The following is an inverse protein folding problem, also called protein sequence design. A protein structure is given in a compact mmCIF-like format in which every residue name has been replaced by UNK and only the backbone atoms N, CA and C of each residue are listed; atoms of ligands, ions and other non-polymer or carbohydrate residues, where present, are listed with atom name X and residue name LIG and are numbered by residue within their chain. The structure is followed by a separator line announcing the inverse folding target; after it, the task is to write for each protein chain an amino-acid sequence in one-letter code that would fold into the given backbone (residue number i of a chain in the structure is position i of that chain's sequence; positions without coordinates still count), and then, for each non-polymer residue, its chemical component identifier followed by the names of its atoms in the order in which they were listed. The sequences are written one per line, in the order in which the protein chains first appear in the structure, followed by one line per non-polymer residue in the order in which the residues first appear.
data_IF_770622307591
#
_entry.id   IF_770622307591
#
_cell.length_a   1.000
_cell.length_b   1.000
_cell.length_c   1.000
_cell.angle_alpha   90.00
_cell.angle_beta   90.00
_cell.angle_gamma   90.00
#
_symmetry.space_group_name_H-M   'P 1'
#
loop_
_entity.id
_entity.type
_entity.pdbx_description
1 polymer ?
#
# COMPACT_ATOMS: atom_id res chain seq x y z
N UNK A 1 -38.26 -36.98 6.62
CA UNK A 1 -37.31 -36.77 5.57
C UNK A 1 -36.95 -35.21 5.71
N UNK A 2 -35.55 -34.85 6.35
CA UNK A 2 -34.74 -33.95 6.20
C UNK A 2 -34.87 -32.90 5.33
N UNK A 3 -35.20 -31.78 4.86
CA UNK A 3 -34.82 -30.64 4.26
C UNK A 3 -33.18 -30.62 4.35
N UNK A 4 -32.08 -30.68 3.38
CA UNK A 4 -30.91 -30.14 2.90
C UNK A 4 -31.65 -28.81 2.96
N UNK A 5 -30.91 -27.33 4.16
CA UNK A 5 -30.67 -26.50 3.84
C UNK A 5 -29.22 -26.10 3.37
N UNK A 6 -29.32 -25.94 2.07
CA UNK A 6 -27.76 -25.49 1.07
C UNK A 6 -26.89 -24.43 1.75
N UNK A 7 -26.32 -24.76 2.45
CA UNK A 7 -25.35 -23.57 3.33
C UNK A 7 -24.24 -23.69 2.26
N UNK A 8 -24.37 -22.11 1.40
CA UNK A 8 -23.54 -21.67 0.74
C UNK A 8 -23.23 -20.11 1.67
N UNK A 9 -22.57 -19.81 2.96
CA UNK A 9 -21.82 -19.27 3.27
C UNK A 9 -21.09 -18.58 2.67
N UNK A 10 -20.94 -18.26 1.55
CA UNK A 10 -20.22 -17.48 0.17
C UNK A 10 -20.03 -15.85 1.55
N UNK A 11 -18.69 -15.77 2.20
CA UNK A 11 -18.07 -14.75 2.51
C UNK A 11 -17.97 -13.54 1.66
N UNK A 12 -18.41 -12.56 2.66
CA UNK A 12 -18.35 -11.38 1.70
C UNK A 12 -17.10 -10.82 1.17
N UNK A 13 -17.22 -10.91 -0.13
CA UNK A 13 -15.69 -10.29 -0.56
C UNK A 13 -15.84 -9.13 -1.10
N UNK A 14 -14.99 -8.01 -0.86
CA UNK A 14 -15.16 -6.98 -1.50
C UNK A 14 -13.74 -6.51 -2.53
N UNK A 15 -14.00 -5.71 -3.59
CA UNK A 15 -12.97 -5.20 -4.31
C UNK A 15 -13.33 -3.23 -3.98
N UNK A 16 -11.87 -2.32 -3.80
CA UNK A 16 -11.88 -1.07 -3.80
C UNK A 16 -10.92 -0.92 -5.36
N UNK A 17 -11.60 -0.12 -6.26
CA UNK A 17 -11.33 0.05 -8.07
C UNK A 17 -10.69 1.04 -8.00
N UNK A 18 -9.46 1.25 -8.30
CA UNK A 18 -8.74 2.54 -8.71
C UNK A 18 -8.72 2.77 -9.94
N UNK A 19 -9.86 4.02 -9.84
CA UNK A 19 -10.06 4.41 -11.20
C UNK A 19 -9.39 6.04 -11.29
N UNK A 20 -8.21 6.09 -11.75
CA UNK A 20 -7.47 7.26 -11.94
C UNK A 20 -7.52 7.88 -13.57
N UNK A 21 -7.88 8.92 -13.41
CA UNK A 21 -7.98 10.00 -14.88
C UNK A 21 -7.20 9.30 -15.82
N UNK A 22 -7.29 9.09 -16.93
CA UNK A 22 -6.55 9.25 -18.51
C UNK A 22 -5.82 10.01 -18.25
N UNK A 23 -4.47 10.21 -18.04
CA UNK A 23 -3.54 11.28 -17.86
C UNK A 23 -2.29 10.85 -16.79
N UNK A 24 -2.85 10.66 -15.53
CA UNK A 24 -1.76 11.25 -14.46
C UNK A 24 -0.58 10.04 -14.52
N UNK A 25 -0.65 9.39 -15.32
CA UNK A 25 0.50 8.17 -15.43
C UNK A 25 1.19 8.26 -17.01
N UNK A 26 1.03 9.44 -17.78
CA UNK A 26 1.45 9.20 -18.68
C UNK A 26 3.13 9.39 -18.57
N UNK A 27 3.26 9.84 -18.02
CA UNK A 27 5.20 9.79 -17.57
C UNK A 27 5.62 8.28 -16.94
N UNK A 28 4.95 7.97 -16.62
CA UNK A 28 5.36 6.45 -16.13
C UNK A 28 5.20 5.65 -17.19
N UNK A 29 4.34 6.09 -17.79
CA UNK A 29 4.35 5.11 -19.34
C UNK A 29 5.42 5.65 -20.29
N UNK A 30 5.77 6.67 -20.20
CA UNK A 30 6.85 7.08 -21.19
C UNK A 30 8.14 7.03 -21.01
N UNK A 31 8.71 6.49 -19.83
CA UNK A 31 9.56 6.47 -18.99
C UNK A 31 9.85 4.58 -19.07
N UNK A 32 11.30 4.46 -18.96
CA UNK A 32 11.82 3.40 -18.91
C UNK A 32 11.75 2.96 -17.58
N UNK A 33 11.16 3.77 -16.28
CA UNK A 33 10.70 3.24 -15.45
C UNK A 33 9.46 2.06 -14.81
N UNK A 34 10.11 0.90 -14.41
CA UNK A 34 9.43 -0.63 -14.39
C UNK A 34 8.28 -0.84 -13.40
N UNK A 35 7.91 0.75 -12.83
CA UNK A 35 6.58 0.40 -12.33
C UNK A 35 5.53 0.87 -13.23
N UNK A 36 4.88 0.04 -14.05
CA UNK A 36 3.42 0.84 -14.63
C UNK A 36 1.94 0.74 -14.02
N UNK A 37 1.73 1.77 -13.55
CA UNK A 37 0.39 1.65 -12.49
C UNK A 37 -0.75 0.86 -13.85
N UNK A 38 -1.05 0.82 -14.92
CA UNK A 38 -1.51 0.50 -16.02
C UNK A 38 -1.99 -1.18 -15.14
N UNK A 39 -0.82 -1.87 -14.82
CA UNK A 39 -1.27 -3.45 -14.09
C UNK A 39 -2.37 -3.11 -13.44
N UNK A 40 -3.00 -2.39 -12.54
CA UNK A 40 -4.16 -2.54 -11.93
C UNK A 40 -5.27 -2.41 -12.47
N UNK A 41 -5.38 -1.46 -13.94
CA UNK A 41 -6.60 -1.16 -14.82
C UNK A 41 -6.38 -2.41 -15.77
N UNK A 42 -5.56 -3.36 -16.05
CA UNK A 42 -5.64 -4.54 -16.34
C UNK A 42 -5.73 -5.76 -15.82
N UNK A 43 -5.79 -6.00 -14.57
CA UNK A 43 -5.98 -6.62 -13.33
C UNK A 43 -7.92 -6.56 -13.35
N UNK A 44 -8.13 -5.48 -12.91
CA UNK A 44 -9.81 -4.83 -13.06
C UNK A 44 -10.88 -5.59 -14.25
N UNK A 45 -9.67 -4.83 -15.68
CA UNK A 45 -10.50 -5.28 -16.79
C UNK A 45 -10.84 -7.13 -17.11
N UNK A 46 -9.93 -7.66 -16.54
CA UNK A 46 -10.01 -9.04 -16.62
C UNK A 46 -10.80 -9.17 -15.33
N UNK A 47 -11.18 -8.69 -14.14
CA UNK A 47 -12.08 -9.50 -13.11
C UNK A 47 -13.56 -8.98 -13.86
N UNK A 48 -13.76 -8.24 -14.56
CA UNK A 48 -14.73 -7.73 -15.55
C UNK A 48 -15.28 -8.76 -16.44
N UNK A 49 -14.65 -8.94 -16.92
CA UNK A 49 -14.70 -9.94 -18.27
C UNK A 49 -14.65 -11.29 -18.20
N UNK A 50 -13.94 -11.92 -16.78
CA UNK A 50 -14.38 -13.32 -16.36
C UNK A 50 -16.02 -12.64 -15.64
N UNK A 51 -16.13 -11.66 -15.45
CA UNK A 51 -17.86 -11.70 -14.33
C UNK A 51 -17.63 -12.06 -13.09
N UNK A 52 -16.41 -11.83 -13.10
CA UNK A 52 -16.18 -12.06 -11.18
C UNK A 52 -17.01 -10.58 -10.26
N UNK A 53 -17.11 -9.51 -11.09
CA UNK A 53 -17.49 -8.96 -10.45
C UNK A 53 -18.56 -8.62 -10.00
N UNK A 54 -19.59 -9.53 -10.61
CA UNK A 54 -21.01 -10.25 -10.03
C UNK A 54 -20.90 -10.86 -8.70
N UNK A 55 -19.73 -11.33 -8.08
CA UNK A 55 -20.03 -12.26 -7.15
C UNK A 55 -18.97 -11.44 -5.65
N UNK A 56 -18.83 -10.22 -5.90
CA UNK A 56 -17.81 -9.06 -5.31
C UNK A 56 -18.20 -8.08 -4.98
N UNK A 57 -18.35 -6.85 -3.58
CA UNK A 57 -18.80 -5.65 -4.24
C UNK A 57 -17.46 -4.61 -4.56
N UNK A 58 -17.99 -3.81 -5.35
CA UNK A 58 -17.53 -2.72 -6.28
C UNK A 58 -17.27 -1.45 -5.63
N UNK A 59 -16.08 -0.77 -4.88
CA UNK A 59 -16.27 0.39 -4.32
C UNK A 59 -15.58 1.34 -5.45
N UNK A 60 -15.43 2.45 -5.07
CA UNK A 60 -14.68 3.46 -5.02
C UNK A 60 -13.78 4.29 -4.44
N UNK A 61 -12.81 4.00 -4.02
CA UNK A 61 -12.06 4.44 -2.90
C UNK A 61 -12.66 6.07 -2.90
N UNK A 62 -12.23 6.54 -1.65
CA UNK A 62 -12.26 8.29 -1.14
C UNK A 62 -10.94 8.93 -1.40
N UNK A 63 -10.55 10.11 -1.65
CA UNK A 63 -9.18 10.53 -1.74
C UNK A 63 -8.54 10.38 -0.16
N UNK A 64 -7.77 9.80 0.22
CA UNK A 64 -7.33 9.64 1.48
C UNK A 64 -6.52 11.41 1.79
N UNK A 65 -7.06 12.50 3.07
CA UNK A 65 -6.75 13.33 3.16
C UNK A 65 -5.51 13.56 3.61
N UNK A 66 -4.82 14.52 3.80
CA UNK A 66 -3.22 14.83 4.76
C UNK A 66 -3.31 14.28 5.73
N UNK A 67 -4.24 14.35 6.95
CA UNK A 67 -4.78 14.20 8.44
C UNK A 67 -4.36 12.72 8.07
N UNK A 68 -5.11 12.01 7.51
CA UNK A 68 -5.39 10.45 7.31
C UNK A 68 -3.57 9.49 7.30
N UNK A 69 -2.84 10.67 6.00
CA UNK A 69 -1.63 9.97 5.85
C UNK A 69 -0.54 10.46 7.09
N UNK A 70 -0.96 11.69 7.88
CA UNK A 70 -0.03 12.12 8.76
C UNK A 70 0.05 10.86 10.36
N UNK A 71 -1.36 10.40 9.82
CA UNK A 71 -1.40 9.04 11.30
C UNK A 71 0.17 8.38 11.51
N UNK A 72 0.70 8.02 10.16
CA UNK A 72 2.00 7.76 9.96
C UNK A 72 3.41 8.15 9.23
N UNK A 73 3.14 8.97 8.62
CA UNK A 73 4.14 10.05 7.75
C UNK A 73 4.36 11.41 8.77
N UNK A 74 5.47 12.14 8.81
CA UNK A 74 5.60 13.87 9.15
C UNK A 74 4.61 14.56 7.93
N UNK A 75 4.16 15.50 8.83
CA UNK A 75 3.80 16.61 8.91
C UNK A 75 4.46 17.52 7.23
N UNK A 76 5.48 17.72 7.69
CA UNK A 76 6.20 18.32 6.61
C UNK A 76 6.75 17.03 5.17
N UNK A 77 6.79 16.01 5.69
CA UNK A 77 6.56 15.02 4.34
C UNK A 77 5.31 15.07 3.26
N UNK A 78 4.44 14.45 4.19
CA UNK A 78 3.06 15.03 3.64
C UNK A 78 2.29 16.51 2.68
N UNK A 79 3.23 17.39 3.65
CA UNK A 79 2.98 18.80 2.92
C UNK A 79 3.61 18.74 1.74
N UNK A 80 4.95 18.46 1.65
CA UNK A 80 5.75 18.37 0.16
C UNK A 80 5.16 17.72 -0.80
N UNK A 81 4.84 16.20 -0.69
CA UNK A 81 3.72 15.15 -1.36
C UNK A 81 2.87 15.87 -1.95
N UNK A 82 2.33 16.60 -1.05
CA UNK A 82 1.24 17.64 -1.68
C UNK A 82 0.99 18.49 -2.52
N UNK A 83 2.74 19.36 -2.28
CA UNK A 83 2.97 20.87 -2.89
C UNK A 83 3.66 20.60 -3.89
N UNK A 84 4.74 19.59 -4.30
CA UNK A 84 5.48 19.09 -5.17
C UNK A 84 4.74 18.35 -6.57
N UNK A 85 5.77 19.61 -7.63
CA UNK A 85 4.92 18.49 -9.02
C UNK A 85 6.27 19.08 -10.22
N UNK A 86 6.21 18.23 -11.11
CA UNK A 86 7.45 18.29 -11.96
C UNK A 86 7.62 19.85 -12.44
N UNK A 87 7.10 20.56 -12.66
CA UNK A 87 7.17 22.25 -13.14
C UNK A 87 7.44 23.19 -11.65
N UNK A 88 7.83 22.81 -10.48
CA UNK A 88 8.19 23.31 -9.41
C UNK A 88 9.22 22.46 -8.82
N UNK A 89 9.52 21.36 -9.15
CA UNK A 89 11.21 20.80 -8.77
C UNK A 89 12.43 21.40 -8.29
N UNK A 90 12.94 22.46 -9.24
CA UNK A 90 14.17 23.40 -8.99
C UNK A 90 13.82 23.77 -7.63
N UNK A 91 12.57 24.44 -7.05
CA UNK A 91 12.39 24.88 -5.80
C UNK A 91 12.88 24.00 -4.39
N UNK A 92 12.49 22.79 -4.85
CA UNK A 92 12.29 21.79 -3.99
C UNK A 92 13.62 20.76 -3.36
N UNK A 93 14.66 21.63 -4.37
CA UNK A 93 16.00 20.68 -4.34
C UNK A 93 16.88 20.09 -3.27
N UNK A 94 16.43 20.56 -1.71
CA UNK A 94 17.11 20.14 -0.51
C UNK A 94 16.27 19.38 0.25
N UNK A 95 14.82 19.34 -0.09
CA UNK A 95 13.23 18.37 0.32
C UNK A 95 13.44 17.66 -0.42
N UNK A 96 13.67 17.46 -1.78
CA UNK A 96 14.01 16.29 -2.70
C UNK A 96 15.00 15.10 -2.47
N UNK A 97 15.72 16.03 -2.01
CA UNK A 97 17.21 14.83 -1.22
C UNK A 97 17.03 14.27 0.06
N UNK A 98 16.01 15.04 0.54
CA UNK A 98 15.95 14.98 2.37
C UNK A 98 14.88 13.79 2.22
N UNK A 99 13.82 14.16 1.30
CA UNK A 99 12.95 12.86 1.20
C UNK A 99 12.91 11.87 0.04
N UNK A 100 14.32 11.79 -0.09
CA UNK A 100 14.50 10.13 -0.90
C UNK A 100 13.77 10.40 -2.25
N UNK A 101 13.75 11.65 -2.98
CA UNK A 101 12.93 11.66 -4.39
C UNK A 101 14.19 12.18 -5.40
N UNK A 102 14.32 11.32 -5.97
CA UNK A 102 15.41 11.43 -7.52
C UNK A 102 15.69 10.56 -8.32
N UNK A 103 16.09 9.27 -7.61
CA UNK A 103 16.82 8.39 -8.32
C UNK A 103 15.65 6.73 -8.57
N UNK A 104 15.47 6.34 -7.75
CA UNK A 104 14.06 5.49 -7.73
C UNK A 104 12.45 6.04 -7.71
N UNK A 105 12.18 6.99 -6.83
CA UNK A 105 11.60 7.63 -6.86
C UNK A 105 11.03 9.28 -7.08
N UNK A 106 10.50 9.24 -8.70
CA UNK A 106 10.49 10.56 -9.37
C UNK A 106 9.12 11.23 -9.13
N UNK A 107 8.99 12.67 -9.05
CA UNK A 107 8.35 13.42 -9.30
C UNK A 107 7.15 12.89 -10.81
N UNK A 108 6.17 12.93 -10.53
CA UNK A 108 5.17 13.29 -11.81
C UNK A 108 3.75 13.78 -11.55
N UNK A 109 3.26 14.00 -12.78
CA UNK A 109 1.94 14.30 -12.61
C UNK A 109 0.94 14.11 -11.60
N UNK A 110 -0.02 14.73 -11.31
CA UNK A 110 -0.74 13.20 -10.03
C UNK A 110 -0.49 12.60 -9.32
N UNK A 111 1.00 12.90 -8.92
CA UNK A 111 1.85 11.58 -7.96
C UNK A 111 1.10 11.92 -6.11
N UNK A 112 0.76 12.84 -6.01
CA UNK A 112 -0.29 13.27 -4.69
C UNK A 112 -1.55 12.74 -4.99
N UNK A 113 -2.11 12.59 -5.94
CA UNK A 113 -3.43 12.01 -5.93
C UNK A 113 -3.54 10.73 -6.22
N UNK A 114 -2.66 9.96 -6.70
CA UNK A 114 -1.96 8.89 -6.89
C UNK A 114 -1.82 7.99 -5.16
N UNK A 115 -1.36 8.60 -4.42
CA UNK A 115 -0.59 8.42 -2.77
C UNK A 115 -2.28 8.05 -2.69
N UNK A 116 -2.94 9.40 -2.33
CA UNK A 116 -4.38 9.34 -2.37
C UNK A 116 -5.09 8.42 -2.40
N UNK A 117 -5.04 8.03 -3.57
CA UNK A 117 -5.92 6.94 -3.73
C UNK A 117 -6.02 5.58 -3.47
N UNK A 118 -4.46 5.07 -3.35
CA UNK A 118 -3.81 3.87 -3.12
C UNK A 118 -4.05 3.57 -1.50
N UNK A 119 -4.23 4.88 -0.93
CA UNK A 119 -4.24 4.64 0.93
C UNK A 119 -5.40 4.79 0.74
N UNK A 120 -6.53 5.81 0.51
CA UNK A 120 -7.73 5.41 0.68
C UNK A 120 -8.24 4.01 0.57
N UNK A 121 -7.98 3.83 -0.60
CA UNK A 121 -8.48 2.34 -0.77
C UNK A 121 -7.91 1.16 0.30
N UNK A 122 -7.13 1.87 0.55
CA UNK A 122 -6.13 0.53 2.20
C UNK A 122 -7.45 0.48 2.94
N UNK A 123 -7.43 2.50 3.36
CA UNK A 123 -7.87 2.81 4.54
C UNK A 123 -9.48 2.64 4.55
N UNK A 124 -9.99 2.43 3.65
CA UNK A 124 -11.69 2.43 3.51
C UNK A 124 -11.61 0.65 3.76
N UNK A 125 -10.97 0.28 3.30
CA UNK A 125 -11.18 -1.44 3.41
C UNK A 125 -10.77 -2.14 4.82
N UNK A 126 -9.86 -1.44 5.46
CA UNK A 126 -9.46 -1.66 7.16
C UNK A 126 -10.84 -0.80 8.24
N UNK A 127 -11.33 -0.06 7.57
CA UNK A 127 -12.78 0.27 8.03
C UNK A 127 -13.67 -0.32 7.85
N UNK A 128 -13.97 -1.12 6.87
CA UNK A 128 -14.95 -2.13 6.24
C UNK A 128 -14.75 -3.38 6.98
N UNK A 129 -13.91 -3.82 7.49
CA UNK A 129 -13.17 -4.83 8.42
C UNK A 129 -13.57 -4.88 9.45
N UNK A 130 -13.34 -3.30 10.36
CA UNK A 130 -13.36 -3.17 11.75
C UNK A 130 -14.84 -3.17 11.87
N UNK A 131 -15.94 -2.71 11.06
CA UNK A 131 -17.38 -2.56 10.81
C UNK A 131 -17.53 -4.10 10.91
N UNK A 132 -17.15 -4.98 10.71
CA UNK A 132 -17.73 -6.26 10.31
C UNK A 132 -18.71 -6.54 8.64
N UNK A 133 -18.24 -5.64 8.06
CA UNK A 133 -19.31 -5.21 7.08
C UNK A 133 -18.69 -5.97 5.60
N UNK A 134 -17.63 -6.91 6.06
CA UNK A 134 -17.06 -7.70 4.94
C UNK A 134 -16.32 -8.45 6.08
N UNK A 135 -15.80 -9.59 4.83
CA UNK A 135 -14.81 -10.47 5.56
C UNK A 135 -13.60 -10.66 4.94
N UNK A 136 -13.57 -10.29 3.94
CA UNK A 136 -12.18 -10.02 2.68
C UNK A 136 -12.54 -8.50 2.03
N UNK A 137 -11.20 -7.69 2.18
CA UNK A 137 -11.58 -6.78 1.41
C UNK A 137 -9.81 -6.37 0.67
N UNK A 138 -10.32 -6.20 -0.76
CA UNK A 138 -8.68 -6.29 -2.00
C UNK A 138 -8.73 -5.12 -2.48
N UNK A 139 -7.34 -3.92 -1.80
CA UNK A 139 -7.31 -3.19 -2.78
C UNK A 139 -5.81 -3.40 -3.76
N UNK A 140 -5.82 -3.58 -5.02
CA UNK A 140 -4.60 -3.69 -5.72
C UNK A 140 -4.05 -2.92 -6.24
N UNK A 141 -4.18 -1.22 -5.54
CA UNK A 141 -3.29 -0.21 -5.82
C UNK A 141 -2.32 -0.25 -4.53
N UNK A 142 -3.09 -0.61 -3.88
CA UNK A 142 -1.87 -0.55 -2.54
C UNK A 142 -0.67 -1.33 -2.39
N UNK A 143 -0.20 -1.55 -1.42
CA UNK A 143 0.93 -2.68 -1.31
C UNK A 143 2.38 -1.73 -1.30
N UNK A 144 2.32 -0.58 -0.81
CA UNK A 144 3.42 -0.01 -0.89
C UNK A 144 4.46 0.13 -0.03
N UNK A 145 5.20 -0.89 0.53
CA UNK A 145 5.56 -1.20 1.36
C UNK A 145 6.70 -0.93 2.16
N UNK A 146 7.31 0.01 1.31
CA UNK A 146 8.73 0.33 1.32
C UNK A 146 8.96 1.94 2.06
N UNK A 147 7.32 2.33 2.11
CA UNK A 147 7.58 3.63 1.93
C UNK A 147 7.83 3.95 3.78
N UNK A 148 8.78 5.11 4.25
CA UNK A 148 8.96 5.54 5.33
C UNK A 148 8.28 6.55 5.81
N UNK A 149 8.46 6.99 7.53
CA UNK A 149 7.99 8.08 7.95
C UNK A 149 7.89 9.44 7.37
N UNK A 150 9.09 9.24 7.07
CA UNK A 150 9.68 11.15 6.55
C UNK A 150 10.55 10.97 4.93
N UNK A 151 10.31 9.41 4.07
CA UNK A 151 10.95 9.54 2.79
C UNK A 151 9.98 8.25 1.88
N UNK A 152 10.15 8.59 0.81
CA UNK A 152 10.29 7.56 0.00
C UNK A 152 11.06 6.95 -0.50
N UNK A 153 10.45 5.40 -0.66
CA UNK A 153 11.88 4.59 -0.78
C UNK A 153 11.22 3.25 -1.75
N UNK A 154 11.71 2.43 -2.85
CA UNK A 154 11.26 1.85 -3.61
C UNK A 154 10.05 1.92 -4.62
N UNK A 155 10.15 2.72 -5.17
CA UNK A 155 8.60 3.46 -5.92
C UNK A 155 7.62 3.50 -4.68
N UNK A 156 7.68 3.84 -3.56
CA UNK A 156 6.84 3.58 -2.63
C UNK A 156 6.67 5.35 -1.76
N UNK A 157 5.93 6.43 -1.95
CA UNK A 157 5.57 7.04 -1.08
C UNK A 157 5.07 7.36 -0.08
N UNK A 158 3.55 6.82 0.19
CA UNK A 158 2.92 6.30 1.17
C UNK A 158 2.68 5.33 1.63
N UNK A 159 2.96 4.69 2.86
CA UNK A 159 2.91 3.56 3.48
C UNK A 159 1.64 3.44 3.45
N UNK A 160 0.35 2.59 2.62
CA UNK A 160 -0.94 2.61 2.30
C UNK A 160 -1.00 1.12 3.83
N UNK A 161 0.10 0.57 4.06
CA UNK A 161 0.16 -0.88 4.58
C UNK A 161 -0.54 -0.76 6.05
N UNK A 162 0.73 0.43 6.47
CA UNK A 162 1.13 0.59 7.82
C UNK A 162 -0.16 1.71 8.04
N UNK A 163 -1.25 2.59 7.56
CA UNK A 163 -2.14 3.40 7.77
C UNK A 163 -3.49 2.52 7.87
N UNK A 164 -3.50 1.01 6.98
CA UNK A 164 -4.61 0.30 7.47
C UNK A 164 -4.68 -0.45 8.48
N UNK A 165 -3.13 -1.10 8.71
CA UNK A 165 -3.32 -1.43 10.15
C UNK A 165 -3.13 -0.71 11.20
N UNK A 166 -2.67 0.86 11.37
CA UNK A 166 -3.36 1.49 12.47
C UNK A 166 -5.09 1.23 12.58
N UNK A 167 -5.83 1.59 11.54
CA UNK A 167 -7.07 1.38 11.39
C UNK A 167 -7.35 0.29 11.79
N UNK A 168 -7.16 -0.88 11.73
CA UNK A 168 -7.33 -2.11 12.05
C UNK A 168 -7.01 -2.33 13.96
N UNK A 169 -6.17 -1.70 14.31
CA UNK A 169 -5.53 -1.52 15.67
C UNK A 169 -6.85 -1.21 16.47
N UNK A 170 -7.66 -0.43 15.84
CA UNK A 170 -8.39 0.46 17.22
C UNK A 170 -9.65 -0.67 17.47
N UNK A 171 -9.78 -1.85 16.50
CA UNK A 171 -10.80 -2.85 16.89
C UNK A 171 -9.77 -3.89 17.53
N UNK A 172 -8.75 -4.34 16.94
CA UNK A 172 -8.48 -5.77 17.47
C UNK A 172 -7.10 -5.75 18.08
N UNK A 173 -6.83 -5.95 18.74
CA UNK A 173 -5.34 -6.22 20.07
C UNK A 173 -4.48 -6.60 19.25
N UNK A 174 -4.43 -7.77 18.17
CA UNK A 174 -3.23 -8.44 17.30
C UNK A 174 -3.81 -8.01 15.99
N UNK A 175 -2.87 -7.98 15.17
CA UNK A 175 -2.98 -7.68 13.88
C UNK A 175 -1.89 -8.52 12.85
N UNK A 176 -1.37 -9.26 11.91
CA UNK A 176 -0.81 -10.15 11.61
C UNK A 176 -0.30 -9.25 10.21
N UNK A 177 0.74 -9.04 9.76
CA UNK A 177 0.74 -8.93 8.17
C UNK A 177 2.33 -9.86 7.38
N UNK A 178 1.38 -10.58 6.78
CA UNK A 178 2.13 -11.44 6.09
C UNK A 178 2.31 -10.55 4.56
N UNK A 179 4.04 -10.90 4.13
CA UNK A 179 4.65 -9.95 3.30
C UNK A 179 5.17 -11.39 1.77
N UNK A 180 4.33 -11.40 1.01
CA UNK A 180 4.92 -12.52 -0.30
C UNK A 180 5.78 -11.26 -1.12
N UNK A 181 5.77 -10.51 -1.22
CA UNK A 181 6.79 -9.41 -2.13
C UNK A 181 8.20 -10.10 -2.68
N UNK A 182 8.61 -9.91 -3.89
CA UNK A 182 10.32 -10.12 -3.75
C UNK A 182 11.39 -9.54 -2.69
N UNK A 183 10.86 -8.49 -2.65
CA UNK A 183 11.41 -8.07 -1.46
C UNK A 183 10.92 -7.27 -0.21
N UNK A 184 11.66 -7.19 0.72
CA UNK A 184 11.72 -7.11 2.25
C UNK A 184 10.50 -6.23 2.67
N UNK A 185 9.75 -6.43 3.21
CA UNK A 185 8.16 -5.42 3.29
C UNK A 185 9.09 -4.08 4.91
N UNK A 186 10.22 -3.66 4.22
CA UNK A 186 10.97 -3.19 5.36
C UNK A 186 10.05 -1.99 5.63
N UNK A 187 9.16 -1.08 5.47
CA UNK A 187 8.76 0.03 5.96
C UNK A 187 8.02 -0.21 6.76
N UNK A 188 7.21 -1.03 6.51
CA UNK A 188 6.19 -2.20 7.02
C UNK A 188 6.69 -2.42 8.60
N UNK A 189 7.69 -3.45 8.53
CA UNK A 189 8.38 -4.06 9.69
C UNK A 189 9.52 -2.79 10.56
N UNK A 190 9.57 -2.12 10.23
CA UNK A 190 10.36 -0.66 10.55
C UNK A 190 8.97 -0.19 11.74
N UNK A 191 8.06 0.22 11.13
CA UNK A 191 6.99 0.97 11.59
C UNK A 191 6.47 0.27 12.61
N UNK A 192 6.60 -0.89 12.84
CA UNK A 192 6.16 -2.30 14.20
C UNK A 192 7.10 -2.81 14.78
N UNK A 193 8.55 -2.52 14.48
CA UNK A 193 9.11 -3.07 15.24
C UNK A 193 9.51 -3.74 16.55
N UNK A 194 8.93 -2.22 17.23
CA UNK A 194 9.13 -2.13 18.76
C UNK A 194 7.40 -2.42 19.67
N UNK A 195 6.55 -2.84 18.52
CA UNK A 195 5.27 -3.61 19.33
C UNK A 195 5.01 -4.79 19.27
N UNK A 196 4.19 -5.31 20.24
CA UNK A 196 3.74 -6.71 20.14
C UNK A 196 2.64 -6.78 19.65
N UNK A 197 1.80 -5.99 19.21
CA UNK A 197 0.49 -5.69 18.82
C UNK A 197 0.32 -5.91 16.96
N UNK A 198 1.50 -5.85 16.35
CA UNK A 198 1.77 -6.31 15.20
C UNK A 198 2.88 -7.17 14.85
N UNK A 199 2.29 -8.66 13.96
CA UNK A 199 3.75 -9.15 13.79
C UNK A 199 3.65 -8.86 12.05
N UNK A 200 4.97 -9.23 11.97
CA UNK A 200 5.68 -9.19 10.60
C UNK A 200 5.91 -9.97 9.68
N UNK A 201 5.62 -10.40 8.83
CA UNK A 201 6.45 -11.79 8.59
C UNK A 201 6.42 -11.76 6.91
N UNK A 202 7.73 -11.78 6.70
CA UNK A 202 8.06 -11.42 5.26
C UNK A 202 9.13 -12.94 4.48
N UNK A 203 8.28 -12.90 3.49
CA UNK A 203 9.68 -13.98 2.46
C UNK A 203 9.90 -13.48 1.62
N UNK A 204 11.10 -12.91 1.36
CA UNK A 204 11.89 -12.56 -0.14
C UNK A 204 13.26 -12.60 -0.21
N UNK A 205 13.60 -12.32 -1.21
CA UNK A 205 14.96 -12.42 -1.27
C UNK A 205 16.43 -11.80 -0.97
N UNK A 206 17.19 -12.19 -0.15
CA UNK A 206 18.66 -12.01 0.79
C UNK A 206 20.01 -12.00 -0.17
N UNK A 207 20.81 -11.06 -0.31
CA UNK A 207 21.89 -11.02 -1.15
C UNK A 207 21.65 -9.98 -1.98
N UNK A 208 23.13 -10.40 -2.81
CA UNK A 208 23.94 -9.31 -3.42
C UNK A 208 22.85 -8.34 -4.83
N UNK A 209 21.69 -8.58 -4.79
CA UNK A 209 20.82 -8.04 -5.62
C UNK A 209 19.16 -7.40 -5.73
N UNK A 210 19.12 -7.27 -4.02
CA UNK A 210 18.27 -6.52 -4.03
C UNK A 210 18.12 -4.94 -3.59
N UNK A 211 17.25 -4.24 -4.10
CA UNK A 211 16.95 -2.91 -4.30
C UNK A 211 17.06 -1.96 -3.23
N UNK A 212 16.87 -2.94 -1.52
CA UNK A 212 16.64 -2.71 -0.22
C UNK A 212 17.89 -2.82 0.01
N UNK A 213 19.14 -2.44 0.45
CA UNK A 213 20.48 -2.48 1.31
C UNK A 213 20.01 -2.92 2.82
N UNK A 214 19.03 -3.30 3.29
CA UNK A 214 19.12 -3.88 4.64
C UNK A 214 19.40 -5.51 5.06
N UNK A 215 20.48 -5.34 5.89
CA UNK A 215 20.73 -6.67 6.65
C UNK A 215 20.56 -6.39 7.49
N UNK A 216 19.33 -7.70 8.25
CA UNK A 216 18.47 -7.90 9.29
C UNK A 216 18.79 -9.29 9.41
N UNK A 217 19.55 -10.11 10.28
CA UNK A 217 19.65 -11.22 10.66
C UNK A 217 18.28 -11.12 12.07
N UNK A 218 17.52 -11.93 11.28
CA UNK A 218 15.88 -12.13 12.59
C UNK A 218 16.68 -12.17 13.68
N UNK A 219 16.46 -11.41 14.73
CA UNK A 219 16.75 -11.77 16.62
C UNK A 219 15.75 -12.35 16.85
N UNK A 220 15.65 -13.10 17.87
CA UNK A 220 15.26 -14.23 18.25
C UNK A 220 13.30 -13.82 19.19
N UNK A 221 13.53 -12.56 19.36
CA UNK A 221 12.63 -11.81 20.47
C UNK A 221 11.94 -10.80 19.48
N UNK A 222 11.79 -10.23 18.23
CA UNK A 222 11.51 -9.46 17.43
C UNK A 222 10.07 -10.08 16.65
N UNK A 223 9.09 -8.88 17.15
CA UNK A 223 7.45 -9.35 16.01
C UNK A 223 7.91 -9.58 14.75
N UNK A 224 8.91 -10.08 13.93
CA UNK A 224 9.33 -10.17 12.64
C UNK A 224 9.83 -11.69 12.39
N UNK A 225 9.67 -12.31 11.55
CA UNK A 225 9.45 -13.27 10.88
C UNK A 225 10.07 -13.09 9.39
N UNK A 226 11.19 -13.50 9.19
CA UNK A 226 12.14 -13.45 7.69
C UNK A 226 12.28 -14.63 7.62
N UNK A 227 12.17 -15.05 6.27
CA UNK A 227 12.02 -16.31 5.50
C UNK A 227 12.54 -16.51 4.19
N UNK A 228 13.51 -16.98 4.46
CA UNK A 228 15.00 -17.07 3.19
C UNK A 228 14.03 -18.61 2.48
N UNK A 229 14.07 -18.36 1.11
CA UNK A 229 13.83 -19.91 0.74
C UNK A 229 15.61 -21.07 0.28
#
# INVERSE_FOLDING_TARGET
MAGEQDGTDAGHLEESLLLLRRGCWKLLLRTSHPVKPHRIRMTHNLLLNYGLYRKMEIHRPHKANAEEMTCSHSDDYIKFLHSTRPDNMSEYSKQMQRFNIGEDCLVFDCLFEFCQLSTGGSVASAVKLNKQQTDIAVNWAGRLHHAKKSEASGFCYVNDVVLAILELLKYHQRVLCIDIDIHHGDGVEEAFYITDRVMTVSFHKYGDAGITGLSHRVRPSSPVLNFEP
#
